data_IF_770853227302
#
_entry.id   IF_770853227302
#
_cell.length_a   1.000
_cell.length_b   1.000
_cell.length_c   1.000
_cell.angle_alpha   90.00
_cell.angle_beta   90.00
_cell.angle_gamma   90.00
#
_symmetry.space_group_name_H-M   'P 1'
#
loop_
_entity.id
_entity.type
_entity.pdbx_description
1 polymer ?
#
# COMPACT_ATOMS: atom_id res chain seq x y z
N UNK A 1 6.35 14.18 7.52
CA UNK A 1 6.36 13.33 7.05
C UNK A 1 6.35 11.87 8.28
N UNK A 2 5.26 11.08 7.76
CA UNK A 2 4.78 9.82 8.83
C UNK A 2 5.62 8.61 7.88
N UNK A 3 5.88 7.62 9.32
CA UNK A 3 6.10 6.33 8.51
C UNK A 3 4.46 6.21 9.20
N UNK A 4 3.65 5.00 8.39
CA UNK A 4 2.58 4.48 8.35
C UNK A 4 2.92 2.58 8.23
N UNK A 5 2.28 1.67 8.95
CA UNK A 5 2.50 0.35 8.89
C UNK A 5 0.61 -0.24 8.74
N UNK A 6 0.83 -1.18 7.77
CA UNK A 6 -0.79 -1.38 7.05
C UNK A 6 -1.11 -2.49 8.02
N UNK A 7 -1.45 -2.75 9.25
CA UNK A 7 -1.74 -4.08 10.22
C UNK A 7 -2.42 -4.97 9.44
N UNK A 8 -3.50 -4.47 7.88
CA UNK A 8 -4.11 -5.52 7.20
C UNK A 8 -3.34 -6.71 6.37
N UNK A 9 -1.74 -5.18 5.87
CA UNK A 9 -0.86 -6.27 5.12
C UNK A 9 -0.02 -6.97 5.95
N UNK A 10 0.24 -7.09 7.21
CA UNK A 10 0.69 -7.97 8.21
C UNK A 10 -0.14 -8.98 8.09
N UNK A 11 -1.38 -9.11 8.39
CA UNK A 11 -2.64 -9.95 8.52
C UNK A 11 -2.35 -11.16 7.06
N UNK A 12 -1.88 -10.72 6.29
CA UNK A 12 -2.03 -11.47 4.86
C UNK A 12 -0.51 -11.89 5.06
N UNK A 13 0.13 -11.32 5.71
CA UNK A 13 1.42 -11.97 6.13
C UNK A 13 2.36 -11.52 4.93
N UNK A 14 1.98 -10.08 4.73
CA UNK A 14 2.99 -9.54 3.41
C UNK A 14 3.44 -8.10 4.52
N UNK A 15 4.76 -8.21 5.17
CA UNK A 15 5.61 -7.46 5.42
C UNK A 15 5.34 -6.02 4.70
N UNK A 16 5.01 -4.83 5.24
CA UNK A 16 4.86 -3.58 4.09
C UNK A 16 5.14 -2.33 4.80
N UNK A 17 5.63 -1.19 4.55
CA UNK A 17 5.90 -0.11 4.84
C UNK A 17 5.24 0.89 3.97
N UNK A 18 4.95 1.76 4.56
CA UNK A 18 4.07 2.99 4.01
C UNK A 18 5.13 4.35 4.40
N UNK A 19 5.12 5.04 3.43
CA UNK A 19 5.77 6.53 3.73
C UNK A 19 4.49 7.61 3.24
N UNK A 20 4.15 8.48 4.21
CA UNK A 20 3.21 9.60 3.85
C UNK A 20 3.93 10.87 3.99
N UNK A 21 3.90 11.46 2.90
CA UNK A 21 4.24 13.14 2.30
C UNK A 21 3.07 13.83 2.12
N UNK A 22 2.83 14.72 3.34
CA UNK A 22 1.86 15.95 2.73
C UNK A 22 2.32 16.57 2.05
N UNK A 23 1.80 16.59 0.96
CA UNK A 23 2.51 18.13 -0.30
C UNK A 23 1.26 19.01 -0.16
N UNK A 24 0.15 19.50 0.51
CA UNK A 24 -0.69 20.33 0.61
C UNK A 24 -1.12 20.55 1.56
N UNK A 25 -1.82 21.55 2.13
CA UNK A 25 -2.76 21.72 3.08
C UNK A 25 -4.23 20.68 3.05
N UNK A 26 -4.54 20.00 2.44
CA UNK A 26 -5.52 18.81 1.94
C UNK A 26 -5.58 17.83 0.87
N UNK A 27 -3.77 17.94 0.64
CA UNK A 27 -3.37 16.48 -0.42
C UNK A 27 -2.21 16.10 0.63
N UNK A 28 -1.95 14.65 0.45
CA UNK A 28 -0.96 13.93 0.65
C UNK A 28 -0.86 12.73 0.00
N UNK A 29 0.57 12.34 0.20
CA UNK A 29 0.87 11.26 -1.13
C UNK A 29 1.77 10.08 -0.31
N UNK A 30 0.83 9.34 -0.16
CA UNK A 30 1.10 7.66 0.48
C UNK A 30 2.66 6.39 -0.35
N UNK A 31 3.23 6.47 -0.09
CA UNK A 31 3.86 5.20 -0.86
C UNK A 31 4.50 3.79 -0.56
N UNK A 32 3.66 2.92 -0.98
CA UNK A 32 4.24 1.84 -0.47
C UNK A 32 4.82 0.57 -0.53
N UNK A 33 5.40 0.28 -0.53
CA UNK A 33 6.59 -1.19 -0.44
C UNK A 33 6.31 -2.38 0.61
N UNK A 34 5.80 -3.62 -0.20
CA UNK A 34 5.66 -4.69 0.43
C UNK A 34 6.71 -5.76 -0.43
N UNK A 35 7.40 -6.11 0.93
CA UNK A 35 8.70 -7.86 0.10
C UNK A 35 8.27 -8.20 0.41
N UNK A 36 7.99 -9.61 -0.01
CA UNK A 36 7.66 -10.81 0.43
C UNK A 36 8.76 -11.99 0.15
N UNK A 37 10.00 -12.29 0.16
CA UNK A 37 10.75 -13.39 0.15
C UNK A 37 10.27 -14.95 -0.11
N UNK A 38 9.47 -15.11 -0.59
CA UNK A 38 8.91 -16.45 -0.41
C UNK A 38 10.16 -17.28 -1.38
N UNK A 39 11.13 -17.84 -0.52
CA UNK A 39 12.38 -18.54 -1.63
C UNK A 39 11.98 -20.06 -1.08
N UNK A 40 11.28 -21.25 -2.01
CA UNK A 40 11.39 -22.83 -1.87
C UNK A 40 12.48 -22.91 -2.62
N UNK A 41 12.83 -24.15 -2.47
CA UNK A 41 14.02 -24.52 -2.98
C UNK A 41 14.31 -24.74 -4.70
N UNK A 42 12.79 -25.07 -5.35
CA UNK A 42 12.49 -25.07 -6.84
C UNK A 42 11.94 -23.82 -7.79
N UNK A 43 11.59 -22.70 -6.52
CA UNK A 43 10.79 -21.55 -7.07
C UNK A 43 11.40 -20.40 -6.72
N UNK A 44 12.20 -19.50 -7.10
CA UNK A 44 12.20 -17.71 -6.84
C UNK A 44 11.51 -17.47 -6.92
N UNK A 45 10.00 -16.53 -6.68
CA UNK A 45 9.26 -15.72 -6.62
C UNK A 45 9.53 -14.42 -5.95
N UNK A 46 10.25 -13.77 -6.64
CA UNK A 46 10.01 -12.46 -5.93
C UNK A 46 9.20 -11.62 -6.10
N UNK A 47 7.79 -11.39 -5.13
CA UNK A 47 7.18 -10.42 -4.90
C UNK A 47 7.21 -9.29 -4.61
N UNK A 48 7.35 -7.98 -5.20
CA UNK A 48 7.37 -6.71 -5.19
C UNK A 48 6.26 -5.84 -5.34
N UNK A 49 6.04 -5.87 -3.72
CA UNK A 49 4.91 -4.90 -4.13
C UNK A 49 4.80 -4.01 -3.98
N UNK A 50 4.49 -2.25 -4.91
CA UNK A 50 4.62 -1.13 -4.49
C UNK A 50 3.43 -0.87 -5.15
N UNK A 51 2.92 0.31 -4.05
CA UNK A 51 1.42 0.94 -3.63
C UNK A 51 1.58 2.19 -3.62
N UNK A 52 1.81 3.26 -4.58
CA UNK A 52 1.88 4.32 -4.92
C UNK A 52 0.10 4.68 -4.80
N UNK A 53 -0.33 5.64 -3.50
CA UNK A 53 -1.80 6.06 -3.11
C UNK A 53 -1.60 7.55 -2.74
N UNK A 54 -2.43 8.72 -3.55
CA UNK A 54 -2.81 9.53 -3.75
C UNK A 54 -3.81 10.20 -2.52
N UNK A 55 -3.55 11.16 -1.45
CA UNK A 55 -5.20 10.54 -0.52
C UNK A 55 -5.03 12.59 -0.37
N UNK A 56 -6.37 12.74 -0.56
CA UNK A 56 -6.90 13.98 -0.70
C UNK A 56 -7.91 14.14 0.54
N UNK A 57 -7.91 14.84 1.52
CA UNK A 57 -8.10 15.30 3.04
C UNK A 57 -9.25 16.22 3.05
N UNK A 58 -10.45 15.62 3.27
CA UNK A 58 -11.40 16.86 3.27
C UNK A 58 -11.10 17.67 4.63
N UNK A 59 -10.68 17.94 5.50
CA UNK A 59 -10.24 18.59 6.59
C UNK A 59 -8.72 18.64 6.77
N UNK A 60 -7.66 18.37 7.57
CA UNK A 60 -6.58 18.14 7.95
C UNK A 60 -5.90 16.72 6.83
N UNK A 61 -4.73 16.55 6.86
CA UNK A 61 -3.90 15.74 6.67
C UNK A 61 -3.70 14.83 7.68
N UNK A 62 -3.76 13.50 7.43
CA UNK A 62 -3.80 12.82 8.68
C UNK A 62 -5.02 12.85 9.57
N UNK A 63 -6.12 13.44 9.81
CA UNK A 63 -7.61 14.03 10.50
C UNK A 63 -8.37 13.63 9.73
N UNK A 64 -9.04 12.95 10.09
CA UNK A 64 -10.78 12.52 10.17
C UNK A 64 -11.04 11.62 8.45
N UNK A 65 -11.82 12.32 7.74
CA UNK A 65 -11.71 11.46 6.21
C UNK A 65 -10.93 11.80 5.28
N UNK A 66 -10.23 11.17 4.72
CA UNK A 66 -9.82 10.93 3.39
C UNK A 66 -10.73 10.05 1.96
N UNK A 67 -10.14 10.45 0.77
CA UNK A 67 -10.25 10.04 -0.28
C UNK A 67 -9.01 9.65 -0.83
N UNK A 68 -8.42 8.77 -1.21
CA UNK A 68 -7.78 7.96 -2.22
C UNK A 68 -8.15 7.46 -3.32
N UNK A 69 -6.59 7.67 -4.35
CA UNK A 69 -6.53 6.97 -5.96
C UNK A 69 -5.43 5.80 -5.65
N UNK A 70 -5.49 4.69 -5.39
CA UNK A 70 -4.28 3.98 -5.20
C UNK A 70 -4.12 3.06 -6.50
N UNK A 71 -2.92 2.95 -6.46
CA UNK A 71 -2.39 1.98 -7.93
C UNK A 71 -1.77 0.46 -6.92
N UNK A 72 -1.37 -0.36 -7.52
CA UNK A 72 -0.80 -1.66 -6.88
C UNK A 72 -0.39 -2.40 -8.36
N UNK A 73 1.23 -2.35 -7.57
CA UNK A 73 1.86 -2.91 -8.86
C UNK A 73 2.44 -4.13 -8.61
N UNK A 74 1.99 -5.06 -8.79
CA UNK A 74 2.86 -6.29 -8.53
C UNK A 74 3.72 -7.79 -9.75
N UNK A 75 4.91 -7.57 -9.05
CA UNK A 75 5.69 -8.10 -9.84
C UNK A 75 5.96 -9.28 -9.66
N UNK A 76 5.00 -10.38 -10.88
CA UNK A 76 5.57 -11.70 -10.35
C UNK A 76 6.11 -12.21 -11.32
N UNK A 77 7.26 -12.66 -11.08
CA UNK A 77 8.06 -13.65 -11.79
C UNK A 77 8.31 -15.09 -11.58
N UNK A 78 7.98 -16.07 -12.30
CA UNK A 78 7.65 -17.43 -12.44
C UNK A 78 8.63 -18.33 -13.47
N UNK A 79 9.16 -18.89 -13.05
CA UNK A 79 10.30 -19.41 -13.61
C UNK A 79 9.15 -20.93 -14.13
N UNK A 80 9.14 -21.46 -14.84
CA UNK A 80 8.32 -22.75 -14.91
C UNK A 80 9.23 -23.28 -16.35
N UNK A 81 10.43 -24.43 -16.48
CA UNK A 81 10.99 -25.11 -17.76
C UNK A 81 11.30 -24.23 -18.68
N UNK A 82 12.22 -23.14 -18.25
CA UNK A 82 12.96 -22.67 -19.80
C UNK A 82 11.82 -21.77 -20.13
N UNK A 83 10.90 -21.24 -20.13
CA UNK A 83 9.93 -20.70 -20.60
C UNK A 83 9.88 -18.80 -19.07
N UNK A 84 10.28 -17.96 -19.73
CA UNK A 84 10.32 -16.82 -18.83
C UNK A 84 8.44 -16.11 -18.43
N UNK A 85 7.85 -16.08 -18.41
CA UNK A 85 6.54 -15.69 -17.99
C UNK A 85 6.64 -14.59 -17.15
N UNK A 86 7.13 -13.24 -17.69
CA UNK A 86 7.18 -12.01 -17.03
C UNK A 86 5.93 -11.85 -16.86
N UNK A 87 4.64 -11.72 -16.01
CA UNK A 87 3.34 -11.61 -15.55
C UNK A 87 3.67 -10.14 -14.70
N UNK A 88 3.17 -8.62 -15.23
CA UNK A 88 2.97 -7.55 -14.43
C UNK A 88 1.57 -7.52 -14.07
N UNK A 89 1.06 -7.41 -12.90
CA UNK A 89 -0.37 -7.30 -12.62
C UNK A 89 -0.11 -5.58 -11.98
N UNK A 90 -1.18 -5.21 -12.84
CA UNK A 90 -1.63 -3.78 -12.56
C UNK A 90 -2.58 -3.88 -11.97
N UNK A 91 -3.18 -3.25 -10.51
CA UNK A 91 -4.81 -2.78 -10.31
C UNK A 91 -4.22 -1.12 -9.87
N UNK A 92 -5.44 -0.62 -9.82
CA UNK A 92 -6.38 0.74 -9.36
C UNK A 92 -7.52 0.56 -8.87
N UNK A 93 -7.27 1.45 -7.55
CA UNK A 93 -8.61 1.84 -6.63
C UNK A 93 -8.47 2.61 -6.17
N UNK A 94 -9.67 2.90 -5.95
CA UNK A 94 -10.10 4.67 -5.01
C UNK A 94 -10.32 3.53 -3.53
N UNK A 95 -10.01 4.50 -2.40
CA UNK A 95 -10.08 4.50 -1.37
C UNK A 95 -10.50 5.16 -0.66
N UNK A 96 -11.18 4.78 0.65
CA UNK A 96 -11.79 6.05 1.64
C UNK A 96 -11.78 5.71 2.61
N UNK A 97 -11.45 6.40 3.60
CA UNK A 97 -10.65 6.04 4.80
C UNK A 97 -11.06 6.90 5.93
N UNK A 98 -11.09 6.70 7.30
CA UNK A 98 -11.52 7.40 8.07
C UNK A 98 -10.22 7.17 9.38
N UNK A 99 -9.62 8.55 9.80
CA UNK A 99 -8.59 8.79 10.79
C UNK A 99 -9.05 9.25 12.50
N UNK A 100 -9.31 8.15 13.51
CA UNK A 100 -9.38 8.35 14.62
C UNK A 100 -7.49 9.08 15.49
N UNK A 101 -7.95 9.84 15.67
CA UNK A 101 -5.93 10.04 16.47
C UNK A 101 -6.77 10.02 17.59
N UNK A 102 -6.11 8.79 18.39
CA UNK A 102 -5.92 7.98 19.83
C UNK A 102 -5.24 9.32 20.84
N UNK A 103 -3.80 9.86 19.87
CA UNK A 103 -3.22 11.13 21.12
C UNK A 103 -1.87 11.65 20.21
N UNK A 104 -1.39 12.42 20.89
CA UNK A 104 -0.16 12.86 20.02
C UNK A 104 0.84 12.58 19.11
N UNK A 105 0.93 10.80 19.09
CA UNK A 105 1.78 10.27 18.52
C UNK A 105 1.37 9.00 17.73
N UNK A 106 -0.02 8.45 18.09
CA UNK A 106 -0.62 7.34 17.38
C UNK A 106 -1.83 7.72 16.90
N UNK A 107 -2.39 7.18 15.92
CA UNK A 107 -3.78 7.41 14.91
C UNK A 107 -3.98 5.98 14.62
N UNK A 108 -5.30 5.66 14.27
CA UNK A 108 -5.59 4.38 13.95
C UNK A 108 -6.69 4.94 12.55
N UNK A 109 -6.46 3.97 11.37
CA UNK A 109 -6.76 4.58 10.23
C UNK A 109 -7.39 3.53 9.76
N UNK A 110 -8.63 3.58 9.60
CA UNK A 110 -9.91 2.20 9.00
C UNK A 110 -10.16 3.10 7.18
N UNK A 111 -9.50 2.14 6.46
CA UNK A 111 -9.64 2.38 4.95
C UNK A 111 -10.57 1.40 4.24
N UNK A 112 -11.10 1.64 3.36
CA UNK A 112 -12.31 0.66 2.53
C UNK A 112 -11.73 0.94 1.47
N UNK A 113 -11.57 0.47 0.82
CA UNK A 113 -11.06 0.37 -1.06
C UNK A 113 -11.70 -0.91 -1.88
N UNK A 114 -12.03 -0.16 -3.23
CA UNK A 114 -12.63 -0.83 -4.21
C UNK A 114 -11.63 -0.23 -5.19
N UNK A 115 -10.95 -1.83 -5.86
CA UNK A 115 -10.39 -1.99 -6.67
C UNK A 115 -10.40 -2.62 -7.98
N UNK A 116 -9.33 -2.44 -9.60
CA UNK A 116 -9.65 -3.74 -10.82
C UNK A 116 -8.63 -4.15 -10.84
#
# INVERSE_FOLDING_TARGET
>A
MAVKTNALGWLTASPNVEAEFVLGSHVSLNMGIAANPISTDNFKTTFTHFQPEVRYWLNRPMVSHFLGITAFVNNFNMMVKDVHHKGDAYAAGLTYGYVWVLGDHWNIEATAGVGV
#
